data_IF_673037103768
#
_entry.id   IF_673037103768
#
_cell.length_a   1.000
_cell.length_b   1.000
_cell.length_c   1.000
_cell.angle_alpha   90.00
_cell.angle_beta   90.00
_cell.angle_gamma   90.00
#
_symmetry.space_group_name_H-M   'P 1'
#
loop_
_entity.id
_entity.type
_entity.pdbx_description
1 polymer ?
#
# COMPACT_ATOMS: atom_id res chain seq x y z
N UNK A 1 -34.02 15.11 9.75
CA UNK A 1 -33.35 15.23 8.84
C UNK A 1 -32.10 15.84 8.46
N UNK A 2 -31.12 14.96 8.58
CA UNK A 2 -29.62 15.97 8.27
C UNK A 2 -29.43 15.71 6.64
N UNK A 3 -29.16 16.87 5.51
CA UNK A 3 -29.31 16.73 4.45
C UNK A 3 -27.81 16.01 4.62
N UNK A 4 -26.98 15.21 4.18
CA UNK A 4 -25.83 14.76 4.25
C UNK A 4 -25.67 15.78 2.63
N UNK A 5 -24.72 16.33 2.65
CA UNK A 5 -24.05 17.02 1.45
C UNK A 5 -22.97 16.57 0.98
N UNK A 6 -23.35 15.63 0.01
CA UNK A 6 -22.21 14.53 -0.53
C UNK A 6 -21.78 15.39 -1.51
N UNK A 7 -21.67 16.69 -1.54
CA UNK A 7 -20.72 17.32 -2.59
C UNK A 7 -19.44 18.02 -2.52
N UNK A 8 -18.91 17.05 -1.18
CA UNK A 8 -17.68 17.28 -0.78
C UNK A 8 -16.33 16.55 -1.77
N UNK A 9 -15.60 17.44 -2.46
CA UNK A 9 -14.75 16.87 -3.52
C UNK A 9 -13.37 16.17 -2.32
N UNK A 10 -13.49 14.71 -2.60
CA UNK A 10 -12.45 14.23 -1.70
C UNK A 10 -11.27 14.42 -2.30
N UNK A 11 -9.44 14.48 -1.59
CA UNK A 11 -8.73 14.82 -1.66
C UNK A 11 -8.45 13.47 -1.56
N UNK A 12 -7.70 13.10 -3.15
CA UNK A 12 -6.79 11.61 -3.27
C UNK A 12 -5.46 12.06 -3.31
N UNK A 13 -4.05 11.47 -2.59
CA UNK A 13 -2.90 12.09 -2.65
C UNK A 13 -2.16 10.79 -2.34
N UNK A 14 -1.34 10.67 -4.38
CA UNK A 14 -0.88 9.54 -4.12
C UNK A 14 0.92 9.79 -3.50
N UNK A 15 1.54 9.05 -2.18
CA UNK A 15 2.68 9.06 -1.69
C UNK A 15 3.96 8.11 -2.35
N UNK A 16 4.86 8.07 -2.83
CA UNK A 16 6.08 7.68 -3.21
C UNK A 16 6.68 7.02 -2.33
N UNK A 17 6.90 5.98 -1.74
CA UNK A 17 7.48 5.92 -0.54
C UNK A 17 8.92 5.05 -1.21
N UNK A 18 10.18 6.05 -0.84
CA UNK A 18 11.53 5.82 -0.94
C UNK A 18 12.30 5.18 0.05
N UNK A 19 11.83 5.38 1.18
CA UNK A 19 12.20 5.46 3.09
C UNK A 19 11.88 4.71 3.41
N UNK A 20 11.87 5.11 4.54
CA UNK A 20 11.17 4.43 5.79
C UNK A 20 9.87 5.38 6.26
N UNK A 21 10.00 6.53 5.93
CA UNK A 21 8.71 7.28 6.06
C UNK A 21 7.34 6.25 5.70
N UNK A 22 6.38 6.54 6.18
CA UNK A 22 4.92 6.09 5.84
C UNK A 22 5.14 5.08 5.78
N UNK A 23 6.01 4.07 6.32
CA UNK A 23 6.11 2.49 5.93
C UNK A 23 5.13 2.00 7.09
N UNK A 24 4.94 2.25 7.94
CA UNK A 24 4.32 1.72 8.91
C UNK A 24 2.19 2.29 8.75
N UNK A 25 2.43 3.20 8.17
CA UNK A 25 0.81 3.59 7.48
C UNK A 25 0.28 2.30 6.42
N UNK A 26 1.25 1.69 5.62
CA UNK A 26 1.53 0.48 4.49
C UNK A 26 1.39 -0.77 5.56
N UNK A 27 2.03 -0.62 6.58
CA UNK A 27 1.70 -2.39 7.38
C UNK A 27 0.97 -2.20 7.89
N UNK A 28 0.03 -0.94 8.34
CA UNK A 28 -1.37 -1.25 9.24
C UNK A 28 -2.23 -1.65 7.85
N UNK A 29 -2.29 -0.94 7.00
CA UNK A 29 -3.22 -1.54 5.42
C UNK A 29 -2.95 -3.00 5.82
N UNK A 30 -1.98 -3.64 5.17
CA UNK A 30 -1.52 -4.89 5.16
C UNK A 30 -2.16 -5.86 6.14
N UNK A 31 -2.10 -5.33 7.42
CA UNK A 31 -2.73 -6.12 8.64
C UNK A 31 -3.73 -5.84 8.71
N UNK A 32 -4.89 -4.70 8.14
CA UNK A 32 -6.24 -4.42 8.53
C UNK A 32 -6.75 -5.50 7.12
N UNK A 33 -5.99 -6.21 5.83
CA UNK A 33 -6.68 -6.20 4.75
C UNK A 33 -6.23 -7.67 5.01
N UNK A 34 -5.73 -8.52 5.62
CA UNK A 34 -4.99 -9.95 5.88
C UNK A 34 -6.25 -10.15 7.28
N UNK A 35 -6.45 -9.26 7.86
CA UNK A 35 -7.95 -10.06 9.17
C UNK A 35 -9.05 -9.24 8.43
N UNK A 36 -8.96 -8.97 7.42
CA UNK A 36 -10.73 -9.00 6.94
C UNK A 36 -11.21 -10.23 5.91
N UNK A 37 -9.84 -10.63 5.23
CA UNK A 37 -9.72 -12.20 4.21
C UNK A 37 -9.97 -13.15 5.75
N UNK A 38 -9.37 -12.93 6.83
CA UNK A 38 -9.79 -13.93 7.85
C UNK A 38 -8.20 -15.24 7.58
N UNK A 39 -7.83 -14.60 6.66
CA UNK A 39 -6.19 -15.57 6.35
C UNK A 39 -5.23 -15.53 7.23
N UNK A 40 -4.48 -16.88 8.14
CA UNK A 40 -3.41 -16.26 8.90
C UNK A 40 -2.22 -16.14 7.61
N UNK A 41 -1.46 -15.02 8.43
CA UNK A 41 -0.41 -14.18 7.64
C UNK A 41 0.70 -15.43 7.85
N UNK A 42 0.63 -16.75 8.11
CA UNK A 42 2.15 -17.64 7.56
C UNK A 42 2.13 -17.81 6.39
N UNK A 43 2.34 -17.50 5.32
CA UNK A 43 3.31 -17.49 4.19
C UNK A 43 4.81 -16.96 4.96
N UNK A 44 5.81 -17.68 4.56
CA UNK A 44 7.11 -17.51 5.10
C UNK A 44 7.27 -15.99 4.27
N UNK A 45 6.89 -16.05 2.80
CA UNK A 45 7.75 -15.09 2.21
C UNK A 45 6.94 -13.72 2.49
N UNK A 46 5.47 -13.45 3.21
CA UNK A 46 5.15 -12.66 3.48
C UNK A 46 5.68 -11.91 4.74
N UNK A 47 6.29 -12.51 5.82
CA UNK A 47 7.08 -11.76 6.87
C UNK A 47 7.87 -10.97 6.93
N UNK A 48 9.32 -11.56 5.66
CA UNK A 48 10.16 -11.09 5.21
C UNK A 48 9.53 -9.78 4.24
N UNK A 49 8.65 -9.70 3.45
CA UNK A 49 8.30 -8.78 2.79
C UNK A 49 7.98 -7.65 3.62
N UNK A 50 6.94 -8.07 4.52
CA UNK A 50 6.57 -7.02 5.47
C UNK A 50 7.50 -6.28 6.13
N UNK A 51 8.59 -7.17 7.19
CA UNK A 51 9.70 -6.11 7.41
C UNK A 51 10.77 -5.71 6.45
N UNK A 52 10.82 -5.81 5.32
CA UNK A 52 11.81 -5.45 5.01
C UNK A 52 10.79 -4.41 3.72
N UNK A 53 10.28 -4.09 3.75
CA UNK A 53 9.39 -2.48 3.22
C UNK A 53 10.10 -1.09 3.21
N UNK A 54 10.67 -0.72 1.92
CA UNK A 54 10.07 -0.91 0.77
C UNK A 54 10.51 -1.94 -0.01
N UNK A 55 11.88 -2.22 0.52
CA UNK A 55 12.45 -3.74 -0.48
C UNK A 55 13.09 -3.65 -1.79
N UNK A 56 12.23 -4.67 -2.66
CA UNK A 56 11.91 -5.15 -4.12
C UNK A 56 11.04 -3.91 -4.74
N UNK A 57 9.89 -3.24 -3.79
CA UNK A 57 9.58 -2.15 -4.45
C UNK A 57 10.29 -1.02 -4.36
N UNK A 58 11.09 -0.98 -3.97
CA UNK A 58 11.93 0.44 -3.39
C UNK A 58 12.73 0.88 -5.09
N UNK A 59 12.95 2.06 -5.59
CA UNK A 59 14.01 2.30 -6.70
C UNK A 59 15.31 1.57 -6.56
N UNK A 60 15.41 1.08 -8.00
CA UNK A 60 15.25 2.01 -9.34
C UNK A 60 14.33 1.16 -9.73
N UNK A 61 14.76 -0.34 -9.56
CA UNK A 61 13.43 -0.88 -10.49
C UNK A 61 11.81 -1.58 -9.73
N UNK A 62 11.72 -0.65 -8.59
CA UNK A 62 10.42 -0.76 -8.05
C UNK A 62 9.73 0.49 -7.77
N UNK A 63 8.20 0.45 -7.16
CA UNK A 63 7.68 1.41 -6.41
C UNK A 63 6.87 1.18 -5.63
N UNK A 64 6.90 1.60 -4.56
CA UNK A 64 5.48 1.52 -3.34
C UNK A 64 5.02 2.58 -3.24
N UNK A 65 3.79 3.07 -3.31
CA UNK A 65 3.05 3.47 -3.05
C UNK A 65 1.76 4.02 -2.13
N UNK A 66 1.54 4.84 -1.21
CA UNK A 66 0.56 5.12 -0.32
C UNK A 66 -0.61 6.08 -0.82
N UNK A 67 -1.50 5.62 -0.93
CA UNK A 67 -3.24 6.61 -1.24
C UNK A 67 -3.97 6.98 -0.02
N UNK A 68 -3.42 8.38 0.01
CA UNK A 68 -4.33 8.81 1.03
C UNK A 68 -5.59 9.37 0.79
N UNK A 69 -7.03 9.75 0.91
CA UNK A 69 -8.34 9.94 0.72
C UNK A 69 -7.97 10.86 1.91
N UNK A 70 -8.54 11.94 1.93
CA UNK A 70 -8.58 13.06 2.58
C UNK A 70 -7.86 13.00 4.20
N UNK A 71 -6.58 12.51 3.75
CA UNK A 71 -5.16 12.36 4.24
C UNK A 71 -5.31 11.51 5.36
N UNK A 72 -6.35 10.42 4.96
CA UNK A 72 -6.32 8.94 5.52
C UNK A 72 -5.67 7.68 4.94
N UNK A 73 -4.98 6.90 5.05
CA UNK A 73 -4.38 5.88 4.40
C UNK A 73 -5.93 4.92 3.85
N UNK A 74 -5.71 4.58 2.65
CA UNK A 74 -6.85 4.24 1.90
C UNK A 74 -6.26 3.10 1.22
N UNK A 75 -5.69 2.85 0.64
CA UNK A 75 -4.81 1.56 -0.03
C UNK A 75 -3.28 2.04 -0.53
N UNK A 76 -2.81 0.91 -0.67
CA UNK A 76 -1.24 0.92 -1.67
C UNK A 76 -1.43 -0.19 -2.73
N UNK A 77 0.01 0.81 -3.84
CA UNK A 77 0.59 0.21 -4.85
C UNK A 77 1.75 -0.53 -4.54
N UNK A 78 1.85 -1.98 -4.63
CA UNK A 78 3.49 -1.69 -4.72
C UNK A 78 3.85 -3.15 -6.22
N UNK A 79 4.79 -2.15 -6.89
CA UNK A 79 5.25 -2.79 -8.34
C UNK A 79 6.83 -3.28 -8.00
N UNK A 80 7.14 -4.38 -8.80
CA UNK A 80 8.62 -4.81 -8.95
C UNK A 80 8.83 -4.96 -10.39
N UNK A 81 10.10 -4.63 -11.18
CA UNK A 81 9.88 -5.17 -12.39
C UNK A 81 10.10 -6.73 -11.99
N UNK A 82 10.29 -7.41 -13.40
CA UNK A 82 10.45 -9.00 -13.30
C UNK A 82 11.64 -9.29 -14.89
N UNK A 83 11.05 -8.28 -15.31
CA UNK A 83 11.81 -8.19 -17.26
C UNK A 83 11.63 -7.02 -17.75
N UNK A 84 12.29 -6.37 -18.89
CA UNK A 84 12.14 -5.54 -19.69
C UNK A 84 10.93 -4.96 -19.48
N UNK A 85 9.69 -5.10 -20.32
CA UNK A 85 8.47 -5.14 -19.91
C UNK A 85 7.38 -5.57 -19.41
N UNK A 86 8.11 -6.03 -18.35
CA UNK A 86 6.91 -7.05 -17.52
C UNK A 86 7.11 -6.60 -15.89
N UNK A 87 6.06 -6.97 -14.83
CA UNK A 87 6.50 -6.46 -13.77
C UNK A 87 5.32 -7.20 -13.18
N UNK A 88 5.69 -7.23 -11.48
CA UNK A 88 4.75 -7.59 -10.52
C UNK A 88 3.98 -6.46 -9.61
N UNK A 89 2.63 -6.74 -10.54
CA UNK A 89 1.68 -5.39 -8.80
C UNK A 89 0.70 -6.04 -8.01
N UNK A 90 1.14 -5.48 -6.95
CA UNK A 90 0.31 -5.90 -5.77
C UNK A 90 0.00 -4.82 -5.44
N UNK A 91 -1.55 -4.74 -4.96
CA UNK A 91 -2.85 -3.74 -4.40
C UNK A 91 -3.61 -4.24 -3.65
N UNK A 92 -4.14 -3.08 -2.73
CA UNK A 92 -4.57 -3.59 -1.27
C UNK A 92 -5.87 -2.31 -1.47
#
# INVERSE_FOLDING_TARGET
MKIIDDSKKKIIEFKHITGQDMIEEIKQLFLEYTQSLKIDLAFQNFQEEFNTLPGKYGPPDGILILVLVDGKRAGCIALRKISEDICEMKRL
#
